data_IF_371587451491
#
_entry.id   IF_371587451491
#
_cell.length_a   1.000
_cell.length_b   1.000
_cell.length_c   1.000
_cell.angle_alpha   90.00
_cell.angle_beta   90.00
_cell.angle_gamma   90.00
#
_symmetry.space_group_name_H-M   'P 1'
#
loop_
_entity.id
_entity.type
_entity.pdbx_description
1 polymer ?
#
# COMPACT_ATOMS: atom_id res chain seq x y z
N UNK A 1 -9.93 14.85 -6.98
CA UNK A 1 -10.80 15.41 -5.76
C UNK A 1 -11.38 14.84 -4.64
N UNK A 2 -12.26 13.70 -4.95
CA UNK A 2 -13.38 12.88 -4.35
C UNK A 2 -12.09 11.67 -4.25
N UNK A 3 -11.50 11.12 -5.48
CA UNK A 3 -11.74 9.67 -5.35
C UNK A 3 -9.93 9.38 -4.81
N UNK A 4 -9.37 10.16 -4.53
CA UNK A 4 -7.91 9.81 -4.49
C UNK A 4 -7.75 9.73 -2.76
N UNK A 5 -9.21 10.02 -2.28
CA UNK A 5 -8.73 9.82 -0.78
C UNK A 5 -9.89 8.93 -0.27
N UNK A 6 -10.86 8.56 -1.15
CA UNK A 6 -11.11 7.06 -0.47
C UNK A 6 -10.31 6.14 -1.08
N UNK A 7 -9.31 5.55 -2.31
CA UNK A 7 -8.51 5.31 -2.52
C UNK A 7 -7.44 4.95 -1.67
N UNK A 8 -6.73 6.36 -0.72
CA UNK A 8 -6.21 6.33 0.35
C UNK A 8 -7.08 5.39 1.37
N UNK A 9 -8.20 5.48 2.16
CA UNK A 9 -8.71 4.92 3.04
C UNK A 9 -8.56 3.68 3.05
N UNK A 10 -9.12 3.31 1.45
CA UNK A 10 -8.91 1.35 1.39
C UNK A 10 -7.37 0.78 1.75
N UNK A 11 -6.65 1.68 0.96
CA UNK A 11 -5.28 1.25 1.26
C UNK A 11 -4.75 0.83 2.64
N UNK A 12 -4.79 2.12 3.39
CA UNK A 12 -4.94 2.12 5.12
C UNK A 12 -5.52 1.08 5.59
N UNK A 13 -6.98 0.59 5.27
CA UNK A 13 -7.79 -0.38 5.62
C UNK A 13 -7.28 -1.47 5.46
N UNK A 14 -6.78 -1.85 4.13
CA UNK A 14 -5.59 -2.82 3.73
C UNK A 14 -4.69 -3.48 4.91
N UNK A 15 -3.57 -2.11 4.91
CA UNK A 15 -2.45 -2.23 5.93
C UNK A 15 -3.25 -2.23 7.45
N UNK A 16 -4.18 -1.69 7.76
CA UNK A 16 -5.33 -1.63 9.14
C UNK A 16 -5.44 -3.41 9.35
N UNK A 17 -6.07 -3.98 8.54
CA UNK A 17 -6.29 -5.47 8.43
C UNK A 17 -5.15 -6.53 8.71
N UNK A 18 -4.00 -6.27 8.41
CA UNK A 18 -2.77 -7.36 8.68
C UNK A 18 -2.24 -6.78 10.24
N UNK A 19 -2.68 -5.58 10.31
CA UNK A 19 -1.96 -5.18 12.46
C UNK A 19 -2.59 -6.35 12.98
N UNK A 20 -1.83 -6.89 14.02
CA UNK A 20 -2.93 -7.53 14.69
C UNK A 20 -3.65 -6.48 16.15
N UNK A 21 -2.75 -5.60 16.11
CA UNK A 21 -3.80 -4.17 16.98
C UNK A 21 -4.02 -3.74 16.14
N UNK A 22 -5.91 -3.50 15.99
CA UNK A 22 -6.45 -2.32 15.75
C UNK A 22 -6.81 -1.45 16.41
N UNK A 23 -6.14 -0.80 17.33
CA UNK A 23 -6.33 0.18 17.89
C UNK A 23 -5.33 1.72 17.81
N UNK A 24 -4.37 0.81 17.14
CA UNK A 24 -3.49 1.51 16.09
C UNK A 24 -3.83 2.43 15.27
N UNK A 25 -3.36 4.04 14.53
CA UNK A 25 -4.17 4.23 13.59
C UNK A 25 -2.91 4.42 12.73
N UNK A 26 -3.30 4.22 11.22
CA UNK A 26 -2.54 3.61 10.01
C UNK A 26 -2.16 5.30 9.49
N UNK A 27 -1.00 5.88 9.61
CA UNK A 27 -0.44 7.22 9.27
C UNK A 27 0.34 7.26 8.42
N UNK A 28 0.21 8.02 7.28
CA UNK A 28 1.48 8.59 6.34
C UNK A 28 2.58 8.34 6.66
N UNK A 29 3.22 8.75 7.70
CA UNK A 29 4.69 8.36 7.98
C UNK A 29 5.15 7.01 8.74
N UNK A 30 3.83 5.95 9.20
CA UNK A 30 3.98 4.91 9.27
C UNK A 30 4.61 3.60 8.91
N UNK A 31 6.29 3.49 9.18
CA UNK A 31 7.03 2.19 8.28
C UNK A 31 6.48 1.29 7.75
N UNK A 32 6.02 0.86 6.88
CA UNK A 32 5.84 -0.85 6.26
C UNK A 32 6.96 -1.39 6.27
N UNK A 33 8.15 -1.34 5.95
CA UNK A 33 9.32 -2.30 5.68
C UNK A 33 10.28 -1.68 6.71
N UNK A 34 11.57 -2.43 7.61
CA UNK A 34 12.55 -1.87 8.14
C UNK A 34 12.75 -2.27 9.71
N UNK A 35 13.61 -1.70 10.01
CA UNK A 35 13.87 -2.02 11.68
C UNK A 35 12.92 -1.55 12.59
N UNK A 36 12.19 -0.48 12.37
CA UNK A 36 10.78 -0.14 12.94
C UNK A 36 9.20 -0.88 12.36
N UNK A 37 9.14 -1.91 11.11
CA UNK A 37 8.23 -1.94 10.71
C UNK A 37 7.41 -3.08 11.90
N UNK A 38 6.14 -2.91 11.16
CA UNK A 38 5.47 -4.11 12.30
C UNK A 38 4.93 -5.18 11.41
N UNK A 39 5.27 -4.84 9.75
CA UNK A 39 4.73 -5.75 8.89
C UNK A 39 5.88 -7.04 8.58
N UNK A 40 5.93 -7.97 8.83
CA UNK A 40 7.09 -9.27 8.18
C UNK A 40 6.74 -9.30 6.81
N UNK A 41 7.65 -10.50 5.92
CA UNK A 41 7.95 -10.46 4.84
C UNK A 41 6.82 -10.75 4.16
N UNK A 42 6.24 -11.98 5.03
CA UNK A 42 4.68 -12.60 5.27
C UNK A 42 3.36 -11.57 4.59
N UNK A 43 3.14 -10.69 5.71
CA UNK A 43 2.20 -9.82 6.21
C UNK A 43 2.24 -8.49 4.92
N UNK A 44 3.71 -8.23 4.16
CA UNK A 44 3.57 -7.60 3.24
C UNK A 44 3.13 -8.17 1.63
N UNK A 45 3.41 -9.64 1.57
CA UNK A 45 3.04 -10.21 0.02
C UNK A 45 1.40 -10.21 0.60
N UNK A 46 0.69 -10.66 1.64
CA UNK A 46 -0.66 -10.50 1.76
C UNK A 46 -1.78 -9.00 1.39
N UNK A 47 -0.45 -8.20 1.37
CA UNK A 47 -0.96 -6.73 1.55
C UNK A 47 -0.86 -6.55 0.27
N UNK A 48 0.13 -6.80 -0.69
CA UNK A 48 0.54 -6.81 -2.23
C UNK A 48 -0.78 -7.54 -3.04
N UNK A 49 -0.98 -8.74 -2.80
CA UNK A 49 -2.33 -9.28 -2.76
C UNK A 49 -3.79 -9.10 -2.40
N UNK A 50 -3.88 -8.25 -1.70
CA UNK A 50 -5.00 -7.70 -0.89
C UNK A 50 -5.12 -6.50 -2.16
N UNK A 51 -4.05 -5.43 -2.32
CA UNK A 51 -3.96 -4.27 -3.05
C UNK A 51 -4.23 -4.92 -4.55
N UNK A 52 -3.90 -5.70 -5.28
CA UNK A 52 -4.22 -6.25 -6.70
C UNK A 52 -5.30 -6.98 -6.56
N UNK A 53 -5.82 -6.78 -5.87
CA UNK A 53 -7.46 -7.82 -5.63
C UNK A 53 -8.26 -6.24 -6.08
N UNK A 54 -8.32 -5.14 -4.67
CA UNK A 54 -8.43 -3.92 -4.91
C UNK A 54 -8.08 -3.32 -6.57
N UNK A 55 -7.02 -3.03 -6.80
CA UNK A 55 -6.57 -2.23 -8.28
C UNK A 55 -7.94 -3.31 -9.22
N UNK A 56 -7.76 -4.16 -9.56
CA UNK A 56 -8.61 -5.23 -10.61
C UNK A 56 -10.08 -4.70 -10.35
N UNK A 57 -10.92 -4.47 -8.59
CA UNK A 57 -12.46 -4.23 -8.84
C UNK A 57 -11.99 -2.83 -9.04
N UNK A 58 -10.99 -1.60 -9.07
CA UNK A 58 -11.16 -0.04 -9.70
C UNK A 58 -10.33 -0.08 -11.38
N UNK A 59 -10.86 -1.06 -11.49
CA UNK A 59 -10.11 -1.52 -13.08
C UNK A 59 -8.90 -1.23 -13.71
N UNK A 60 -8.29 -1.37 -13.10
CA UNK A 60 -6.43 -1.21 -13.37
C UNK A 60 -5.88 -2.47 -12.53
N UNK A 61 -4.22 -2.79 -12.81
CA UNK A 61 -3.38 -3.86 -12.54
C UNK A 61 -2.51 -2.80 -11.58
N UNK A 62 -2.41 -3.54 -10.57
CA UNK A 62 -1.50 -2.72 -9.55
C UNK A 62 -0.08 -3.62 -9.22
N UNK A 63 0.70 -2.93 -10.09
CA UNK A 63 2.44 -3.45 -9.98
C UNK A 63 3.49 -3.73 -8.86
N UNK A 64 3.11 -4.50 -8.19
CA UNK A 64 3.84 -4.50 -7.02
C UNK A 64 5.32 -5.13 -7.40
N UNK A 65 5.74 -5.62 -7.90
CA UNK A 65 6.52 -6.90 -8.55
C UNK A 65 7.25 -5.93 -9.28
N UNK A 66 7.14 -4.92 -10.08
CA UNK A 66 8.16 -4.08 -10.70
C UNK A 66 9.38 -3.23 -10.02
N UNK A 67 10.08 -3.59 -10.99
CA UNK A 67 11.77 -3.26 -10.65
C UNK A 67 11.75 -1.89 -9.92
N UNK A 68 10.36 -0.87 -10.07
CA UNK A 68 10.10 0.09 -9.82
C UNK A 68 9.64 0.48 -8.43
N UNK A 69 9.09 -0.70 -7.68
CA UNK A 69 8.38 -1.15 -6.59
C UNK A 69 9.58 -1.76 -5.63
N UNK A 70 10.91 -2.90 -6.18
CA UNK A 70 11.68 -3.54 -5.53
C UNK A 70 12.87 -2.54 -5.12
N UNK A 71 12.83 -1.37 -5.83
CA UNK A 71 14.20 -0.81 -5.85
C UNK A 71 14.99 0.27 -4.12
N UNK A 72 15.03 -0.40 -3.46
CA UNK A 72 15.34 -0.21 -1.94
C UNK A 72 15.58 1.11 -1.44
N UNK A 73 16.48 2.25 -2.49
CA UNK A 73 16.12 3.22 -2.05
C UNK A 73 14.62 4.21 -2.38
N UNK A 74 13.69 3.76 -2.87
CA UNK A 74 12.37 4.51 -3.46
C UNK A 74 11.04 4.06 -3.23
N UNK A 75 11.74 2.82 -2.40
CA UNK A 75 10.12 1.60 -2.10
C UNK A 75 9.41 2.25 -1.52
N UNK A 76 8.23 1.83 -2.84
CA UNK A 76 6.64 2.87 -2.14
C UNK A 76 6.30 1.99 -0.68
N UNK A 77 6.86 1.35 -0.33
CA UNK A 77 6.74 0.30 0.57
C UNK A 77 7.33 0.68 1.63
N UNK A 78 8.14 1.80 1.73
CA UNK A 78 9.05 2.49 2.75
C UNK A 78 7.70 3.03 4.12
N UNK A 79 6.60 4.02 3.74
CA UNK A 79 5.87 4.00 4.70
C UNK A 79 4.46 3.91 3.93
N UNK A 80 3.49 3.85 4.86
CA UNK A 80 1.98 3.49 4.25
C UNK A 80 1.75 5.01 3.55
N UNK A 81 1.67 5.93 3.49
CA UNK A 81 1.77 6.90 3.00
C UNK A 81 2.24 6.98 1.73
N UNK A 82 3.45 6.79 1.59
CA UNK A 82 3.82 5.94 0.02
C UNK A 82 3.19 5.17 -0.73
N UNK A 83 2.62 4.20 -0.51
CA UNK A 83 1.94 2.70 -0.96
C UNK A 83 0.68 3.43 -1.05
N UNK A 84 0.32 4.24 -0.84
CA UNK A 84 -1.29 4.73 -0.94
C UNK A 84 -0.90 5.73 -2.15
N UNK A 85 0.17 6.71 -1.95
CA UNK A 85 0.50 7.61 -2.97
C UNK A 85 0.72 6.91 -4.32
N UNK A 86 1.86 5.85 -4.36
CA UNK A 86 1.89 4.85 -5.59
C UNK A 86 0.91 4.36 -5.88
N UNK A 87 -0.43 3.95 -5.11
CA UNK A 87 -0.78 2.97 -6.03
C UNK A 87 -1.98 4.05 -6.40
N UNK A 88 -2.19 5.23 -5.77
CA UNK A 88 -2.95 6.12 -6.21
C UNK A 88 -2.55 7.00 -8.31
N UNK A 89 -0.98 6.97 -8.15
CA UNK A 89 -0.38 7.23 -8.83
C UNK A 89 -0.13 5.92 -10.43
N UNK A 90 -0.24 5.11 -9.88
CA UNK A 90 -0.38 3.64 -10.95
C UNK A 90 -1.89 3.63 -11.59
N UNK A 91 -2.76 4.06 -10.42
CA UNK A 91 -4.16 3.93 -11.25
C UNK A 91 -4.77 5.27 -11.85
N UNK A 92 -3.82 6.16 -11.49
CA UNK A 92 -3.98 7.54 -12.49
C UNK A 92 -3.22 7.03 -13.78
N UNK A 93 -2.23 6.34 -14.27
CA UNK A 93 -1.44 6.32 -14.98
C UNK A 93 -1.67 5.12 -16.10
N UNK A 94 -2.81 4.56 -15.50
CA UNK A 94 -2.66 2.99 -15.93
C UNK A 94 -4.49 2.91 -16.52
N UNK A 95 -5.54 4.13 -15.72
CA UNK A 95 -6.84 4.31 -16.23
C UNK A 95 -6.60 5.70 -16.98
#
# INVERSE_FOLDING_TARGET
>A
MSTDNNVKTEVYSAIKALFDDKSQDVTDDMALIGGESLLDSMKLVELCLALEDKATDLGFEFDWTSAAAMSKSRSMFRTAGSLAAEFINQMETKK
#
